data_IF_446036944235
#
_entry.id   IF_446036944235
#
_cell.length_a   1.000
_cell.length_b   1.000
_cell.length_c   1.000
_cell.angle_alpha   90.00
_cell.angle_beta   90.00
_cell.angle_gamma   90.00
#
_symmetry.space_group_name_H-M   'P 1'
#
loop_
_entity.id
_entity.type
_entity.pdbx_description
1 polymer ?
#
# COMPACT_ATOMS: atom_id res chain seq x y z
N UNK A 1 -2.24 3.95 23.13
CA UNK A 1 -1.95 4.66 21.92
C UNK A 1 -1.38 3.58 21.27
N UNK A 2 -0.65 2.55 21.79
CA UNK A 2 0.34 1.08 21.24
C UNK A 2 -0.99 0.24 20.72
N UNK A 3 -2.01 0.03 21.39
CA UNK A 3 -3.20 -1.00 20.90
C UNK A 3 -3.54 -0.40 19.24
N UNK A 4 -4.11 0.79 19.84
CA UNK A 4 -4.66 1.43 18.57
C UNK A 4 -3.63 1.58 17.26
N UNK A 5 -2.79 2.29 17.39
CA UNK A 5 -1.32 2.19 16.20
C UNK A 5 -1.31 0.70 16.07
N UNK A 6 -1.09 -0.23 17.04
CA UNK A 6 -1.37 -1.95 16.16
C UNK A 6 -2.23 -2.31 15.03
N UNK A 7 -3.73 -2.10 15.96
CA UNK A 7 -4.85 -1.72 14.99
C UNK A 7 -4.88 -1.47 13.33
N UNK A 8 -4.16 -0.28 13.84
CA UNK A 8 -4.06 0.94 12.18
C UNK A 8 -2.95 0.28 12.01
N UNK A 9 -2.01 -0.23 12.05
CA UNK A 9 -0.69 -1.19 11.19
C UNK A 9 -1.52 -2.17 10.76
N UNK A 10 -2.24 -2.91 11.30
CA UNK A 10 -2.89 -4.06 10.62
C UNK A 10 -3.72 -3.94 9.53
N UNK A 11 -5.05 -3.16 9.81
CA UNK A 11 -5.34 -2.42 8.85
C UNK A 11 -5.30 -2.08 7.57
N UNK A 12 -3.98 -0.78 7.81
CA UNK A 12 -2.91 -0.71 6.14
C UNK A 12 -2.46 -2.11 5.63
N UNK A 13 -2.10 -3.26 6.66
CA UNK A 13 -1.40 -3.80 5.85
C UNK A 13 -2.69 -5.21 5.48
N UNK A 14 -4.00 -5.24 5.62
CA UNK A 14 -4.76 -5.57 5.11
C UNK A 14 -5.40 -5.14 4.29
N UNK A 15 -5.33 -3.63 3.88
CA UNK A 15 -5.51 -2.74 2.83
C UNK A 15 -4.58 -3.19 1.59
N UNK A 16 -3.14 -3.33 1.61
CA UNK A 16 -2.29 -3.25 0.95
C UNK A 16 -2.11 -4.93 0.31
N UNK A 17 -2.52 -6.04 1.11
CA UNK A 17 -2.81 -7.06 0.52
C UNK A 17 -3.81 -7.22 -0.28
N UNK A 18 -4.77 -6.44 -0.41
CA UNK A 18 -6.40 -6.52 -1.10
C UNK A 18 -5.38 -5.74 -2.28
N UNK A 19 -5.06 -4.77 -2.17
CA UNK A 19 -4.22 -4.18 -3.20
C UNK A 19 -3.74 -5.03 -4.15
N UNK A 20 -2.93 -5.75 -3.65
CA UNK A 20 -1.97 -6.66 -4.13
C UNK A 20 -2.60 -7.82 -5.15
N UNK A 21 -3.77 -8.39 -4.37
CA UNK A 21 -4.82 -8.78 -5.15
C UNK A 21 -5.48 -8.29 -6.44
N UNK A 22 -5.47 -7.31 -6.10
CA UNK A 22 -6.96 -5.89 -6.79
C UNK A 22 -5.22 -5.55 -8.31
N UNK A 23 -4.44 -5.64 -8.01
CA UNK A 23 -3.05 -5.88 -9.21
C UNK A 23 -2.66 -6.41 -9.99
N UNK A 24 -3.27 -7.96 -9.64
CA UNK A 24 -3.58 -8.96 -10.52
C UNK A 24 -4.40 -9.40 -11.46
N UNK A 25 -5.32 -8.70 -11.05
CA UNK A 25 -6.54 -8.23 -12.03
C UNK A 25 -6.02 -7.21 -12.43
N UNK A 26 -5.90 -6.13 -12.13
CA UNK A 26 -5.35 -4.92 -13.69
C UNK A 26 -4.77 -5.55 -14.68
N UNK A 27 -3.25 -6.22 -13.48
CA UNK A 27 -2.59 -6.07 -14.75
C UNK A 27 -3.11 -7.20 -16.20
N UNK A 28 -3.62 -8.28 -15.39
CA UNK A 28 -4.41 -9.12 -16.44
C UNK A 28 -5.16 -9.00 -17.85
N UNK A 29 -6.16 -7.67 -17.01
CA UNK A 29 -7.28 -6.56 -17.92
C UNK A 29 -6.02 -6.15 -18.55
N UNK A 30 -4.62 -5.41 -18.28
CA UNK A 30 -4.04 -4.82 -19.16
C UNK A 30 -3.38 -5.54 -20.07
N UNK A 31 -2.92 -6.56 -19.94
CA UNK A 31 -2.20 -7.37 -20.79
C UNK A 31 -2.83 -8.21 -22.14
N UNK A 32 -4.69 -8.30 -21.17
CA UNK A 32 -5.55 -9.25 -22.20
C UNK A 32 -6.12 -8.50 -23.18
N UNK A 33 -6.39 -7.08 -22.68
CA UNK A 33 -7.56 -5.94 -23.10
C UNK A 33 -6.86 -4.98 -23.46
N UNK A 34 -6.23 -4.46 -22.48
CA UNK A 34 -5.86 -3.08 -23.28
C UNK A 34 -4.74 -3.07 -24.05
N UNK A 35 -3.40 -3.66 -23.91
CA UNK A 35 -2.33 -4.08 -24.46
C UNK A 35 -1.15 -2.55 -24.87
N UNK A 36 -1.41 -1.81 -23.83
CA UNK A 36 -0.24 -0.72 -23.10
C UNK A 36 0.78 -0.63 -22.60
N UNK A 37 1.33 -1.17 -23.19
CA UNK A 37 3.20 -1.45 -22.15
C UNK A 37 3.63 -0.84 -21.06
N UNK A 38 3.30 0.88 -21.71
CA UNK A 38 3.70 1.61 -20.78
C UNK A 38 2.61 1.29 -19.05
N UNK A 39 1.46 0.98 -19.26
CA UNK A 39 0.55 0.80 -18.07
C UNK A 39 0.81 -0.35 -17.73
N UNK A 40 1.29 -1.39 -18.16
CA UNK A 40 1.95 -2.81 -17.73
C UNK A 40 3.21 -2.50 -16.92
N UNK A 41 3.95 -1.86 -17.46
CA UNK A 41 5.35 -1.50 -16.68
C UNK A 41 4.68 -0.82 -15.33
N UNK A 42 4.02 -0.05 -15.45
CA UNK A 42 3.43 1.11 -14.28
C UNK A 42 2.80 0.16 -13.26
N UNK A 43 2.23 -0.81 -13.26
CA UNK A 43 1.37 -1.60 -12.80
C UNK A 43 1.83 -2.52 -11.78
N UNK A 44 3.24 -3.29 -12.60
CA UNK A 44 4.42 -3.80 -12.32
C UNK A 44 5.11 -3.33 -11.13
N UNK A 45 5.29 -1.86 -11.59
CA UNK A 45 6.17 -1.27 -10.61
C UNK A 45 5.70 -1.18 -9.34
N UNK A 46 4.21 -0.86 -9.31
CA UNK A 46 3.75 -0.39 -8.00
C UNK A 46 3.32 -1.84 -7.72
N UNK A 47 3.25 -2.81 -7.79
CA UNK A 47 2.91 -3.73 -7.41
C UNK A 47 4.06 -4.27 -6.52
N UNK A 48 5.19 -4.44 -7.15
CA UNK A 48 6.48 -4.06 -6.28
C UNK A 48 6.78 -3.63 -4.91
N UNK A 49 6.32 -2.24 -5.57
CA UNK A 49 6.04 -1.87 -4.10
C UNK A 49 5.17 -1.65 -2.93
N UNK A 50 4.04 -2.02 -3.75
CA UNK A 50 3.02 -2.58 -2.91
C UNK A 50 3.42 -4.07 -1.43
N UNK A 51 4.36 -4.92 -2.52
CA UNK A 51 4.80 -5.51 -1.80
C UNK A 51 5.93 -5.97 -0.93
N UNK A 52 6.67 -4.85 -1.18
CA UNK A 52 8.04 -3.78 -0.32
C UNK A 52 7.32 -3.24 1.13
N UNK A 53 6.42 -2.65 1.20
CA UNK A 53 5.29 -1.67 1.64
C UNK A 53 4.74 -2.94 2.74
N UNK A 54 3.90 -4.05 2.59
CA UNK A 54 3.78 -4.94 3.24
C UNK A 54 4.42 -5.44 4.09
N UNK A 55 5.68 -5.97 3.56
CA UNK A 55 6.90 -6.10 3.96
C UNK A 55 7.44 -5.42 5.32
N UNK A 56 7.72 -4.34 4.75
CA UNK A 56 7.73 -2.97 5.91
C UNK A 56 6.92 -3.01 6.94
N UNK A 57 5.82 -2.61 7.04
CA UNK A 57 4.57 -2.98 7.73
C UNK A 57 4.79 -3.85 8.67
N UNK A 58 4.62 -4.76 7.99
CA UNK A 58 4.56 -6.58 9.11
C UNK A 58 5.74 -6.35 10.10
N UNK A 59 6.83 -5.96 9.51
CA UNK A 59 8.09 -5.69 10.51
C UNK A 59 8.11 -4.59 11.46
N UNK A 60 7.25 -3.67 10.81
CA UNK A 60 6.97 -2.22 11.80
C UNK A 60 6.49 -3.26 12.94
N UNK A 61 5.02 -3.87 12.64
CA UNK A 61 3.93 -4.54 13.62
C UNK A 61 4.68 -5.71 14.29
N UNK A 62 5.47 -6.47 13.51
CA UNK A 62 6.44 -7.16 14.48
C UNK A 62 7.07 -6.33 15.59
N UNK A 63 7.73 -5.17 15.71
CA UNK A 63 8.31 -4.54 16.40
C UNK A 63 8.11 -3.98 17.41
N UNK A 64 6.78 -3.99 17.25
CA UNK A 64 5.58 -2.99 18.23
C UNK A 64 5.66 -3.79 19.17
N UNK A 65 5.71 -5.62 19.47
CA UNK A 65 5.38 -5.89 20.84
C UNK A 65 6.73 -5.37 20.90
N UNK A 66 8.19 -5.34 21.10
CA UNK A 66 8.92 -5.14 22.03
C UNK A 66 9.08 -3.46 22.31
N UNK A 67 8.17 -3.04 21.98
CA UNK A 67 7.91 -1.86 22.40
C UNK A 67 8.08 -1.20 24.23
N UNK A 68 7.38 -2.68 24.77
CA UNK A 68 7.30 -2.34 25.93
C UNK A 68 8.46 -1.95 27.13
N UNK A 69 9.35 -1.75 26.73
CA UNK A 69 10.57 -1.25 27.39
C UNK A 69 11.03 -0.05 27.78
N UNK A 70 10.62 1.24 26.80
CA UNK A 70 10.58 2.77 27.65
C UNK A 70 9.76 3.49 28.04
N UNK A 71 9.61 3.93 29.07
CA UNK A 71 9.29 5.10 29.68
C UNK A 71 9.78 5.73 30.09
N UNK A 72 10.12 6.45 28.67
CA UNK A 72 10.59 8.14 28.47
C UNK A 72 10.09 9.02 27.52
N UNK A 73 10.09 9.86 27.55
CA UNK A 73 9.18 11.09 26.81
C UNK A 73 9.90 11.19 25.48
N UNK A 74 11.63 10.60 25.13
CA UNK A 74 12.04 10.94 23.82
C UNK A 74 11.81 9.63 23.10
N UNK A 75 11.65 8.05 23.73
CA UNK A 75 11.07 7.56 23.50
C UNK A 75 9.48 7.39 22.68
N UNK A 76 8.79 7.79 23.54
CA UNK A 76 7.46 8.15 23.05
C UNK A 76 7.51 9.24 21.65
N UNK A 77 8.23 9.93 21.72
CA UNK A 77 8.19 11.01 20.56
C UNK A 77 9.01 10.23 19.45
N UNK A 78 9.68 9.07 19.87
CA UNK A 78 10.56 8.45 18.16
C UNK A 78 9.47 7.60 17.70
N UNK A 79 9.06 6.88 18.71
CA UNK A 79 7.85 5.93 18.19
C UNK A 79 6.47 6.65 17.45
N UNK A 80 6.10 7.90 17.95
CA UNK A 80 4.95 8.73 17.32
C UNK A 80 5.80 8.69 16.02
N UNK A 81 6.81 9.59 15.59
CA UNK A 81 7.44 9.84 14.39
C UNK A 81 7.71 8.66 13.43
N UNK A 82 7.72 7.57 14.10
CA UNK A 82 7.91 6.42 13.40
C UNK A 82 6.87 6.05 12.89
N UNK A 83 5.91 5.97 13.77
CA UNK A 83 4.39 5.24 13.35
C UNK A 83 3.55 7.16 12.17
N UNK A 84 4.16 7.93 12.57
CA UNK A 84 3.61 8.94 11.17
C UNK A 84 4.47 8.98 9.89
N UNK A 85 5.44 8.35 10.16
CA UNK A 85 6.26 8.20 9.22
C UNK A 85 5.33 7.18 8.38
N UNK A 86 5.14 6.30 8.95
CA UNK A 86 4.74 5.17 7.97
C UNK A 86 3.40 5.27 7.83
N UNK A 87 2.66 5.69 8.22
CA UNK A 87 1.11 6.42 7.76
C UNK A 87 0.80 7.22 6.66
N UNK A 88 2.11 8.03 6.57
CA UNK A 88 2.51 9.27 5.32
C UNK A 88 2.12 8.56 4.00
N UNK A 89 3.45 7.49 4.59
CA UNK A 89 3.67 6.76 3.51
C UNK A 89 2.77 5.91 2.72
N UNK A 90 2.22 4.90 3.65
CA UNK A 90 0.94 4.40 2.96
C UNK A 90 -0.24 5.25 2.44
N UNK A 91 -0.44 6.45 2.83
CA UNK A 91 -1.45 7.42 2.71
C UNK A 91 -1.13 7.91 0.91
N UNK A 92 -0.06 8.26 0.94
CA UNK A 92 0.66 8.22 -0.51
C UNK A 92 0.27 7.43 -1.67
N UNK A 93 1.05 5.97 -0.86
CA UNK A 93 0.63 4.82 -1.94
C UNK A 93 -0.41 4.52 -2.64
N UNK A 94 -1.66 4.76 -1.41
CA UNK A 94 -3.01 4.50 -1.62
C UNK A 94 -3.32 5.87 -3.05
N UNK A 95 -3.11 6.74 -3.18
CA UNK A 95 -3.24 8.09 -3.69
C UNK A 95 -2.63 6.94 -4.77
N UNK A 96 -1.24 7.12 -5.46
CA UNK A 96 -1.04 6.61 -6.26
C UNK A 96 -1.27 5.74 -6.77
N UNK A 97 -2.23 3.96 -6.10
CA UNK A 97 -2.61 3.38 -6.65
C UNK A 97 -4.28 3.86 -7.28
N UNK A 98 -5.08 4.30 -6.18
CA UNK A 98 -5.95 4.78 -7.00
C UNK A 98 -5.84 5.48 -8.04
N UNK A 99 -5.04 6.30 -8.28
CA UNK A 99 -4.98 7.26 -10.00
C UNK A 99 -4.52 6.08 -11.01
N UNK A 100 -3.63 4.91 -10.47
CA UNK A 100 -3.21 4.15 -11.47
C UNK A 100 -4.20 3.15 -11.95
N UNK A 101 -4.96 2.82 -10.90
CA UNK A 101 -6.54 1.87 -10.90
C UNK A 101 -7.62 2.56 -11.91
N UNK A 102 -7.39 4.38 -11.89
CA UNK A 102 -8.70 4.98 -12.42
C UNK A 102 -8.38 5.25 -13.98
N UNK A 103 -6.55 4.76 -14.39
CA UNK A 103 -5.98 5.16 -15.62
C UNK A 103 -6.45 3.90 -16.35
N UNK A 104 -6.63 2.75 -15.77
CA UNK A 104 -6.97 1.44 -16.00
C UNK A 104 -8.56 1.22 -16.37
N UNK A 105 -9.07 1.39 -15.70
CA UNK A 105 -10.55 1.90 -15.92
C UNK A 105 -11.20 2.93 -16.69
N UNK A 106 -10.64 3.80 -16.88
CA UNK A 106 -10.88 4.65 -18.09
C UNK A 106 -10.11 4.22 -19.13
N UNK A 107 -9.62 3.27 -19.12
CA UNK A 107 -8.66 2.70 -20.83
C UNK A 107 -9.98 1.95 -21.21
N UNK A 108 -10.74 1.10 -19.88
CA UNK A 108 -11.52 0.15 -20.74
C UNK A 108 -12.59 0.72 -21.24
N UNK A 109 -13.10 1.95 -20.76
CA UNK A 109 -14.10 2.53 -21.27
C UNK A 109 -14.14 3.28 -22.20
N UNK A 110 -12.81 3.05 -22.94
CA UNK A 110 -12.52 4.05 -24.37
C UNK A 110 -12.41 2.66 -25.50
N UNK A 111 -12.21 1.32 -25.03
CA UNK A 111 -12.34 0.29 -25.60
C UNK A 111 -13.76 -0.29 -25.74
N UNK A 112 -14.30 -0.13 -24.93
CA UNK A 112 -15.84 -0.23 -25.41
C UNK A 112 -16.46 0.15 -26.31
N UNK A 113 -16.49 -0.19 -27.93
CA UNK A 113 -17.09 0.18 -28.71
C UNK A 113 -18.68 -0.52 -28.45
N UNK A 114 -19.70 0.59 -28.73
CA UNK A 114 -20.73 0.83 -28.33
C UNK A 114 -21.58 0.36 -29.85
#
# INVERSE_FOLDING_TARGET
MMQKDKVEVTSWTDDLEYINEELEYLIDIEDRILNNVHLYQQLHELKNENQSRIKTLQRYGSNMRHIIECDTAQCDAFYLQKHEKNRIVYLEHIKNYRRIKTKVLSQILLNIKV
#
